data_IF_155352055623
#
_entry.id   IF_155352055623
#
_cell.length_a   1.000
_cell.length_b   1.000
_cell.length_c   1.000
_cell.angle_alpha   90.00
_cell.angle_beta   90.00
_cell.angle_gamma   90.00
#
_symmetry.space_group_name_H-M   'P 1'
#
loop_
_entity.id
_entity.type
_entity.pdbx_description
1 polymer ?
#
# COMPACT_ATOMS: atom_id res chain seq x y z
N UNK A 1 -14.02 24.13 -14.28
CA UNK A 1 -13.44 22.84 -13.99
C UNK A 1 -12.62 22.58 -12.88
N UNK A 2 -12.89 21.87 -11.76
CA UNK A 2 -12.04 21.58 -10.49
C UNK A 2 -10.77 21.29 -10.77
N UNK A 3 -9.62 21.68 -9.60
CA UNK A 3 -8.63 21.71 -9.35
C UNK A 3 -8.27 20.85 -8.27
N UNK A 4 -7.53 19.65 -7.89
CA UNK A 4 -7.90 18.48 -6.75
C UNK A 4 -6.09 18.31 -6.81
N UNK A 5 -5.51 18.02 -5.35
CA UNK A 5 -3.82 17.49 -4.81
C UNK A 5 -4.20 16.68 -4.85
N UNK A 6 -3.03 15.68 -5.58
CA UNK A 6 -2.56 14.40 -5.71
C UNK A 6 -2.06 14.47 -4.44
N UNK A 7 -2.24 12.90 -3.49
CA UNK A 7 -2.22 12.93 -2.60
C UNK A 7 -1.43 11.51 -2.22
N UNK A 8 -0.66 10.71 -3.13
CA UNK A 8 -0.19 9.32 -3.50
C UNK A 8 -1.00 8.27 -3.43
N UNK A 9 -1.90 8.74 -3.88
CA UNK A 9 -2.63 7.60 -4.11
C UNK A 9 -2.40 6.75 -5.09
N UNK A 10 -2.63 4.88 -4.84
CA UNK A 10 -1.73 4.30 -5.39
C UNK A 10 -2.32 3.61 -6.81
N UNK A 11 -3.98 4.11 -6.58
CA UNK A 11 -4.72 3.53 -8.10
C UNK A 11 -5.43 4.82 -8.53
N UNK A 12 -5.89 5.36 -9.71
CA UNK A 12 -6.94 5.95 -10.16
C UNK A 12 -8.63 5.64 -9.94
N UNK A 13 -8.81 4.90 -9.25
CA UNK A 13 -10.35 4.65 -9.16
C UNK A 13 -10.20 4.90 -7.41
N UNK A 14 -9.39 4.93 -6.33
CA UNK A 14 -9.11 5.28 -5.92
C UNK A 14 -9.08 7.28 -5.70
N UNK A 15 -8.74 7.93 -6.06
CA UNK A 15 -8.55 9.19 -6.39
C UNK A 15 -10.41 9.18 -7.38
N UNK A 16 -10.80 8.66 -7.95
CA UNK A 16 -11.82 9.05 -8.97
C UNK A 16 -12.85 8.81 -7.29
N UNK A 17 -12.74 7.88 -7.10
CA UNK A 17 -13.79 7.37 -5.57
C UNK A 17 -13.71 8.89 -4.58
N UNK A 18 -12.58 9.37 -4.15
CA UNK A 18 -12.34 10.82 -3.36
C UNK A 18 -12.66 11.71 -4.28
N UNK A 19 -12.96 12.36 -5.28
CA UNK A 19 -13.15 13.28 -5.85
C UNK A 19 -14.21 13.40 -6.40
N UNK A 20 -15.19 12.30 -6.62
CA UNK A 20 -16.29 12.12 -7.09
C UNK A 20 -17.31 11.61 -5.65
N UNK A 21 -16.90 11.18 -4.88
CA UNK A 21 -17.30 10.17 -3.87
C UNK A 21 -17.74 8.70 -3.97
N UNK A 22 -18.61 8.17 -3.69
CA UNK A 22 -18.82 6.92 -3.52
C UNK A 22 -19.40 6.73 -4.87
N UNK A 23 -18.85 6.56 -5.82
CA UNK A 23 -19.15 6.02 -7.47
C UNK A 23 -19.79 4.77 -7.66
N UNK A 24 -20.84 4.32 -8.10
CA UNK A 24 -21.10 2.97 -8.66
C UNK A 24 -20.33 2.46 -9.62
N UNK A 25 -19.54 1.21 -10.33
CA UNK A 25 -19.27 0.89 -10.85
C UNK A 25 -18.82 1.33 -12.39
N UNK A 26 -20.59 1.51 -12.94
CA UNK A 26 -20.24 2.16 -14.27
C UNK A 26 -19.77 3.66 -14.18
N UNK A 27 -19.88 4.43 -13.63
CA UNK A 27 -19.78 5.64 -13.04
C UNK A 27 -18.09 5.45 -12.91
N UNK A 28 -17.68 4.80 -11.67
CA UNK A 28 -16.14 4.63 -11.89
C UNK A 28 -15.34 4.53 -12.79
N UNK A 29 -16.03 3.67 -14.32
CA UNK A 29 -15.20 3.37 -15.37
C UNK A 29 -15.20 5.47 -15.73
N UNK A 30 -16.63 5.65 -15.91
CA UNK A 30 -16.51 7.05 -16.59
C UNK A 30 -15.75 7.94 -15.96
N UNK A 31 -15.46 7.93 -15.20
CA UNK A 31 -14.85 9.00 -14.01
C UNK A 31 -13.44 8.82 -14.42
N UNK A 32 -12.83 7.12 -14.25
CA UNK A 32 -11.19 6.85 -14.92
C UNK A 32 -10.98 7.34 -15.78
N UNK A 33 -11.90 7.23 -17.00
CA UNK A 33 -11.82 7.37 -18.37
C UNK A 33 -11.58 9.02 -18.55
N UNK A 34 -12.25 9.41 -17.98
CA UNK A 34 -12.35 11.33 -17.82
C UNK A 34 -11.09 12.13 -17.48
N UNK A 35 -10.57 11.11 -15.80
CA UNK A 35 -9.57 11.72 -15.08
C UNK A 35 -8.03 11.18 -16.22
N UNK A 36 -7.85 10.11 -16.71
CA UNK A 36 -7.20 9.98 -17.29
C UNK A 36 -7.15 10.80 -18.67
N UNK A 37 -8.10 11.20 -19.69
CA UNK A 37 -8.02 12.06 -20.40
C UNK A 37 -7.70 13.72 -20.67
N UNK A 38 -8.26 14.14 -18.93
CA UNK A 38 -7.69 15.50 -17.93
C UNK A 38 -6.66 15.32 -18.07
N UNK A 39 -5.58 14.31 -17.29
CA UNK A 39 -4.67 14.09 -16.62
C UNK A 39 -3.72 12.54 -17.41
N UNK A 40 -3.51 13.14 -18.54
CA UNK A 40 -2.35 11.67 -18.71
C UNK A 40 -1.38 11.24 -18.07
N UNK A 41 -0.57 12.21 -17.00
CA UNK A 41 -0.04 11.61 -15.92
C UNK A 41 -0.40 10.61 -15.12
N UNK A 42 -1.54 10.62 -14.76
CA UNK A 42 -2.47 9.63 -13.82
C UNK A 42 -2.21 8.19 -14.70
N UNK A 43 -1.43 7.95 -15.67
CA UNK A 43 -1.33 6.64 -16.39
C UNK A 43 0.26 5.86 -15.51
N UNK A 44 0.99 6.54 -15.29
CA UNK A 44 1.94 6.24 -13.65
C UNK A 44 1.55 6.82 -12.75
N UNK A 45 0.53 6.78 -11.36
CA UNK A 45 0.50 7.61 -10.86
C UNK A 45 1.73 7.14 -9.22
N UNK A 46 2.68 5.84 -10.12
CA UNK A 46 3.94 5.87 -8.92
C UNK A 46 5.22 7.27 -9.50
N UNK A 47 4.87 7.96 -10.73
CA UNK A 47 5.66 9.03 -11.09
C UNK A 47 5.36 10.13 -10.37
N UNK A 48 4.23 10.48 -9.77
CA UNK A 48 3.45 11.59 -9.29
C UNK A 48 3.98 12.07 -7.88
N UNK A 49 4.36 12.86 -7.55
CA UNK A 49 4.77 13.63 -5.99
C UNK A 49 3.34 13.88 -5.54
N UNK A 50 3.16 13.24 -4.11
CA UNK A 50 1.75 13.83 -3.45
C UNK A 50 2.17 15.77 -3.08
N UNK A 51 1.20 16.51 -3.81
CA UNK A 51 1.14 17.72 -3.60
C UNK A 51 1.02 18.09 -5.19
N UNK A 52 1.02 17.01 -6.12
CA UNK A 52 0.80 17.73 -7.76
C UNK A 52 -0.70 18.27 -8.06
N UNK A 53 -1.16 19.25 -8.49
CA UNK A 53 -2.43 19.71 -8.89
C UNK A 53 -2.69 19.16 -10.18
N UNK A 54 -4.19 18.81 -9.72
CA UNK A 54 -4.28 17.55 -10.90
C UNK A 54 -5.83 18.11 -11.38
N UNK A 55 -5.92 17.95 -12.94
CA UNK A 55 -7.53 18.26 -13.51
C UNK A 55 -8.81 17.66 -12.89
N UNK A 56 -9.46 17.74 -12.36
CA UNK A 56 -10.96 17.21 -12.16
C UNK A 56 -11.99 17.73 -13.04
N UNK A 57 -12.64 16.67 -14.02
CA UNK A 57 -13.02 17.01 -15.30
C UNK A 57 -14.96 16.53 -14.84
N UNK A 58 -15.25 17.49 -15.16
CA UNK A 58 -16.76 17.49 -15.32
C UNK A 58 -17.86 16.43 -15.24
N UNK A 59 -17.99 15.76 -14.58
CA UNK A 59 -19.01 14.54 -15.43
C UNK A 59 -20.70 14.62 -15.19
N UNK A 60 -21.04 14.66 -16.84
CA UNK A 60 -22.64 15.02 -16.12
C UNK A 60 -23.42 13.95 -15.50
N UNK A 61 -24.21 14.23 -14.52
CA UNK A 61 -24.89 12.78 -13.83
C UNK A 61 -24.46 12.39 -12.64
N UNK A 62 -23.15 13.15 -12.12
CA UNK A 62 -22.59 13.37 -10.86
C UNK A 62 -22.76 14.25 -10.30
N UNK A 63 -23.44 14.21 -9.36
CA UNK A 63 -24.06 15.63 -8.32
C UNK A 63 -23.11 16.83 -8.77
N UNK A 64 -23.86 18.19 -8.93
CA UNK A 64 -23.34 18.97 -9.57
C UNK A 64 -22.79 19.71 -8.64
N UNK A 65 -20.71 19.66 -8.41
CA UNK A 65 -20.08 20.55 -8.19
C UNK A 65 -18.79 19.40 -7.34
N UNK A 66 -17.79 19.02 -7.56
CA UNK A 66 -16.84 18.76 -7.31
C UNK A 66 -16.75 20.32 -6.55
N UNK A 67 -16.38 20.20 -5.19
CA UNK A 67 -16.36 21.11 -4.37
C UNK A 67 -15.13 22.12 -4.58
N UNK A 68 -15.31 23.52 -5.00
CA UNK A 68 -13.98 23.81 -5.35
C UNK A 68 -13.59 24.06 -3.66
N UNK A 69 -12.06 24.42 -3.42
CA UNK A 69 -11.78 24.74 -2.35
C UNK A 69 -11.69 26.47 -2.45
N UNK A 70 -12.87 26.98 -1.84
CA UNK A 70 -12.60 28.51 -1.98
C UNK A 70 -11.66 29.15 -1.33
N UNK A 71 -10.48 29.52 -1.93
CA UNK A 71 -9.44 30.13 -1.03
C UNK A 71 -10.18 31.51 0.00
N UNK A 72 -9.98 31.57 0.78
CA UNK A 72 -11.20 31.99 1.94
C UNK A 72 -11.12 33.33 1.12
N UNK A 73 -12.31 33.87 0.89
CA UNK A 73 -13.10 35.14 0.22
C UNK A 73 -12.43 36.24 1.85
N UNK A 74 -11.61 37.35 1.36
CA UNK A 74 -11.49 38.25 2.50
C UNK A 74 -12.60 39.21 2.63
N UNK A 75 -13.48 39.19 3.43
CA UNK A 75 -14.58 39.77 3.67
C UNK A 75 -14.21 41.30 3.69
N UNK A 76 -14.79 41.71 2.93
CA UNK A 76 -14.83 43.46 3.17
C UNK A 76 -14.85 44.40 4.54
N UNK A 77 -14.27 45.27 4.83
CA UNK A 77 -13.79 45.77 6.41
C UNK A 77 -14.41 45.86 6.96
N UNK A 78 -14.84 44.92 8.22
CA UNK A 78 -15.87 45.62 9.16
C UNK A 78 -14.89 46.30 9.79
N UNK A 79 -15.99 47.47 9.85
CA UNK A 79 -15.42 48.27 10.97
C UNK A 79 -15.04 48.03 12.64
N UNK A 80 -14.42 48.31 12.48
CA UNK A 80 -13.21 47.47 13.35
C UNK A 80 -14.16 48.15 14.78
N UNK A 81 -14.69 47.33 15.84
CA UNK A 81 -15.03 47.62 17.19
C UNK A 81 -13.64 47.69 17.82
N UNK A 82 -13.27 48.11 19.39
CA UNK A 82 -11.84 48.41 19.42
C UNK A 82 -11.54 46.74 19.56
N UNK A 83 -10.32 46.59 19.80
CA UNK A 83 -9.60 45.33 19.80
C UNK A 83 -9.87 44.39 20.94
N UNK A 84 -10.89 43.55 21.41
CA UNK A 84 -10.99 42.74 22.06
C UNK A 84 -9.81 41.44 21.91
N UNK A 85 -9.28 41.43 22.72
CA UNK A 85 -8.15 40.39 23.09
C UNK A 85 -9.19 38.88 22.49
N UNK A 86 -8.83 37.78 21.31
CA UNK A 86 -9.59 37.08 21.78
C UNK A 86 -8.92 36.12 22.73
N UNK A 87 -9.80 36.00 23.59
CA UNK A 87 -9.27 34.81 25.03
C UNK A 87 -8.98 33.60 24.32
N UNK A 88 -7.29 33.77 24.71
CA UNK A 88 -6.55 32.51 24.47
C UNK A 88 -6.96 30.96 24.44
N UNK A 89 -7.39 30.22 23.45
CA UNK A 89 -7.39 29.44 23.70
C UNK A 89 -6.48 28.44 25.24
N UNK A 90 -7.25 27.91 25.76
CA UNK A 90 -6.40 27.49 27.08
C UNK A 90 -5.44 26.03 26.45
N UNK A 91 -4.47 25.86 26.34
CA UNK A 91 -3.40 25.14 26.00
C UNK A 91 -4.10 23.86 26.82
N UNK A 92 -4.20 22.47 25.74
CA UNK A 92 -5.05 20.90 26.59
C UNK A 92 -4.01 21.11 27.61
N UNK A 93 -4.90 20.68 28.69
CA UNK A 93 -4.33 20.42 30.38
C UNK A 93 -2.91 19.24 30.08
N UNK A 94 -2.09 19.23 30.25
CA UNK A 94 -1.02 18.51 30.62
C UNK A 94 -0.94 16.73 30.79
N UNK A 95 -2.73 16.74 31.31
CA UNK A 95 -2.93 15.84 31.36
C UNK A 95 -3.76 14.63 30.32
N UNK A 96 -4.37 15.67 29.12
CA UNK A 96 -4.54 15.39 27.58
C UNK A 96 -3.25 14.86 26.91
N UNK A 97 -2.28 15.82 27.01
CA UNK A 97 -1.02 15.47 26.28
C UNK A 97 -0.45 14.32 26.88
N UNK A 98 -0.50 13.88 27.88
CA UNK A 98 0.06 12.62 28.35
C UNK A 98 -1.00 11.17 28.38
N UNK A 99 -1.95 11.74 27.88
CA UNK A 99 -3.17 10.40 27.44
C UNK A 99 -3.14 10.24 26.06
N UNK A 100 -2.83 11.28 25.30
CA UNK A 100 -2.67 11.00 23.88
C UNK A 100 -1.61 9.93 23.57
N UNK A 101 -0.18 10.62 24.30
CA UNK A 101 1.34 9.98 24.34
C UNK A 101 1.21 8.14 24.54
N UNK A 102 0.01 7.80 25.86
CA UNK A 102 0.30 7.08 26.28
C UNK A 102 -0.87 5.45 25.18
N UNK A 103 -1.32 6.36 24.50
CA UNK A 103 -2.55 5.61 23.77
C UNK A 103 -1.57 5.52 22.37
N UNK A 104 -0.50 6.31 21.71
CA UNK A 104 0.26 5.98 21.16
C UNK A 104 1.26 4.76 21.44
N UNK A 105 2.02 4.48 22.58
CA UNK A 105 2.24 3.55 22.56
C UNK A 105 2.02 2.54 22.85
N UNK A 106 0.73 2.52 23.64
CA UNK A 106 -0.51 1.25 23.52
C UNK A 106 -0.80 0.44 22.27
N UNK A 107 -0.72 1.58 21.35
CA UNK A 107 -1.05 1.02 19.94
C UNK A 107 0.59 0.32 19.03
N UNK A 108 1.64 1.06 19.19
CA UNK A 108 3.17 0.50 18.99
C UNK A 108 3.06 -0.54 19.17
N UNK A 109 2.72 -0.65 20.64
CA UNK A 109 2.94 -2.28 21.35
C UNK A 109 1.99 -3.29 20.57
N UNK A 110 0.26 -3.07 20.19
CA UNK A 110 -0.18 -4.06 19.77
C UNK A 110 0.19 -4.51 18.62
N UNK A 111 0.81 -3.36 17.45
CA UNK A 111 1.41 -3.73 16.25
C UNK A 111 2.41 -4.27 16.37
N UNK A 112 3.40 -4.38 17.09
CA UNK A 112 4.67 -4.98 17.44
C UNK A 112 4.30 -6.40 17.56
N UNK A 113 3.57 -6.84 18.52
CA UNK A 113 2.94 -8.03 19.18
C UNK A 113 2.20 -8.66 17.51
N UNK A 114 1.21 -7.69 17.23
CA UNK A 114 0.90 -8.58 15.83
C UNK A 114 2.29 -9.20 14.50
N UNK A 115 2.69 -8.22 14.62
CA UNK A 115 4.11 -8.55 13.36
C UNK A 115 3.86 -9.77 14.33
N UNK A 116 4.96 -9.77 15.08
CA UNK A 116 5.19 -10.86 15.82
C UNK A 116 4.50 -12.16 15.62
N UNK A 117 2.77 -12.59 15.69
CA UNK A 117 2.30 -13.28 15.94
C UNK A 117 2.51 -13.60 13.97
N UNK A 118 2.41 -12.25 12.91
CA UNK A 118 2.16 -12.70 11.83
C UNK A 118 3.19 -13.40 11.53
N UNK A 119 4.44 -13.16 12.17
CA UNK A 119 6.03 -13.58 11.34
C UNK A 119 5.92 -15.10 11.59
N UNK A 120 5.25 -15.47 13.03
CA UNK A 120 5.25 -16.53 13.21
C UNK A 120 4.31 -17.92 12.60
N UNK A 121 3.27 -17.46 12.04
CA UNK A 121 2.55 -17.97 11.33
C UNK A 121 2.74 -18.07 10.14
N UNK A 122 3.19 -17.24 9.37
CA UNK A 122 4.34 -17.59 8.31
C UNK A 122 5.74 -18.37 8.03
N UNK A 123 6.11 -18.18 8.79
CA UNK A 123 7.43 -18.79 8.53
C UNK A 123 6.81 -20.50 8.48
N UNK A 124 6.24 -21.38 8.81
CA UNK A 124 6.12 -22.93 8.94
C UNK A 124 5.37 -22.62 7.73
N UNK A 125 5.05 -21.95 6.90
CA UNK A 125 4.71 -22.15 5.34
C UNK A 125 5.48 -22.07 4.58
N UNK A 126 6.85 -21.17 4.68
CA UNK A 126 7.86 -21.19 3.90
C UNK A 126 8.63 -22.54 3.73
N UNK A 127 8.69 -22.85 5.22
CA UNK A 127 9.48 -24.41 5.25
C UNK A 127 9.21 -25.28 4.74
N UNK A 128 7.77 -25.27 4.93
CA UNK A 128 6.91 -26.39 4.51
C UNK A 128 7.33 -26.22 2.68
N UNK A 129 6.52 -25.22 2.14
CA UNK A 129 6.63 -25.02 0.62
C UNK A 129 8.10 -25.13 -0.06
N UNK A 130 9.53 -24.87 0.46
CA UNK A 130 10.62 -25.26 0.43
C UNK A 130 11.12 -26.33 1.06
N UNK A 131 10.48 -26.95 1.82
CA UNK A 131 10.53 -28.69 1.86
C UNK A 131 10.14 -29.36 0.46
N UNK A 132 8.98 -29.07 0.19
CA UNK A 132 8.44 -29.68 -0.70
C UNK A 132 8.82 -29.47 -1.96
N UNK A 133 9.31 -28.08 -2.72
CA UNK A 133 10.24 -27.99 -3.42
C UNK A 133 11.91 -29.22 -3.51
N UNK A 134 12.49 -28.80 -2.29
CA UNK A 134 13.71 -30.09 -2.15
C UNK A 134 13.14 -31.72 -2.27
N UNK A 135 11.62 -32.23 -1.94
CA UNK A 135 11.14 -33.35 -2.35
C UNK A 135 11.27 -33.68 -4.01
N UNK A 136 10.81 -32.76 -4.58
CA UNK A 136 10.58 -32.68 -5.91
C UNK A 136 12.10 -32.84 -6.58
N UNK A 137 12.79 -31.89 -6.26
CA UNK A 137 14.11 -31.86 -6.62
C UNK A 137 15.30 -33.63 -6.39
N UNK A 138 15.28 -34.24 -5.23
CA UNK A 138 15.27 -35.05 -4.95
C UNK A 138 14.58 -36.34 -5.92
N UNK A 139 13.01 -36.26 -5.82
CA UNK A 139 12.47 -37.20 -7.04
C UNK A 139 12.86 -37.36 -8.81
N UNK A 140 13.40 -35.72 -9.02
CA UNK A 140 13.81 -35.55 -10.28
C UNK A 140 15.08 -35.68 -10.60
N UNK A 141 15.67 -36.18 -9.60
CA UNK A 141 17.16 -36.41 -9.40
C UNK A 141 17.12 -38.22 -8.96
N UNK A 142 16.05 -38.44 -8.71
CA UNK A 142 16.31 -39.95 -8.46
C UNK A 142 16.86 -40.90 -9.66
N UNK A 143 17.49 -42.15 -9.26
CA UNK A 143 17.86 -43.20 -10.27
C UNK A 143 17.16 -43.93 -11.14
N UNK A 144 15.72 -44.05 -10.37
CA UNK A 144 15.08 -44.98 -10.94
C UNK A 144 14.26 -43.72 -12.17
N UNK A 145 13.66 -42.34 -12.21
CA UNK A 145 13.27 -41.52 -12.83
C UNK A 145 14.28 -41.40 -14.23
N UNK A 146 15.94 -41.08 -13.77
CA UNK A 146 16.75 -41.23 -14.66
C UNK A 146 17.01 -42.57 -15.72
N UNK A 147 16.11 -43.58 -15.20
CA UNK A 147 16.89 -45.08 -15.93
C UNK A 147 15.40 -44.63 -17.08
N UNK A 148 14.11 -44.29 -16.97
CA UNK A 148 13.25 -44.09 -17.52
C UNK A 148 13.33 -42.77 -18.83
N UNK A 149 13.83 -41.83 -17.88
CA UNK A 149 13.92 -40.68 -19.16
C UNK A 149 15.48 -40.94 -19.85
N UNK A 150 16.11 -41.85 -19.44
CA UNK A 150 17.78 -42.28 -20.52
C UNK A 150 17.17 -43.05 -21.65
N UNK A 151 15.85 -43.58 -21.37
CA UNK A 151 15.23 -44.16 -22.81
C UNK A 151 14.24 -43.61 -23.86
N UNK A 152 14.18 -41.82 -23.90
CA UNK A 152 13.53 -41.03 -24.28
C UNK A 152 14.48 -39.67 -24.14
N UNK A 153 14.93 -38.64 -25.01
CA UNK A 153 16.12 -37.79 -24.95
C UNK A 153 14.99 -36.64 -24.98
N UNK A 154 13.94 -37.08 -25.30
CA UNK A 154 12.99 -35.59 -24.89
C UNK A 154 12.16 -35.39 -23.56
N UNK A 155 12.04 -36.63 -22.86
CA UNK A 155 11.25 -36.59 -21.41
C UNK A 155 13.15 -36.47 -20.50
N UNK A 156 14.35 -36.84 -20.93
CA UNK A 156 15.41 -36.15 -20.48
C UNK A 156 15.50 -34.44 -20.35
N UNK A 157 15.18 -34.03 -21.79
CA UNK A 157 14.85 -32.49 -21.83
C UNK A 157 14.00 -32.06 -20.71
N UNK A 158 12.97 -32.38 -20.77
CA UNK A 158 11.44 -32.09 -19.68
C UNK A 158 11.87 -32.75 -18.31
N UNK A 159 12.49 -33.60 -17.96
CA UNK A 159 13.17 -33.85 -16.83
C UNK A 159 14.10 -32.74 -16.28
N UNK A 160 15.18 -32.11 -16.71
CA UNK A 160 15.41 -31.57 -17.17
C UNK A 160 15.53 -29.89 -16.97
N UNK A 161 14.22 -29.28 -17.58
CA UNK A 161 13.38 -28.33 -17.63
C UNK A 161 13.09 -27.90 -16.27
N UNK A 162 11.93 -29.45 -15.83
CA UNK A 162 10.89 -29.00 -14.56
C UNK A 162 12.48 -29.10 -13.13
N UNK A 163 13.68 -29.31 -13.33
CA UNK A 163 14.58 -29.67 -12.36
C UNK A 163 14.97 -27.92 -11.96
N UNK A 164 15.92 -27.29 -13.22
CA UNK A 164 15.56 -26.08 -13.52
C UNK A 164 14.53 -24.90 -13.04
N UNK A 165 13.35 -25.22 -13.14
CA UNK A 165 12.12 -24.31 -12.59
C UNK A 165 11.79 -24.69 -11.51
N UNK A 166 12.21 -26.14 -10.79
CA UNK A 166 11.62 -26.35 -9.16
C UNK A 166 13.13 -25.49 -8.24
N UNK A 167 14.20 -25.54 -9.09
CA UNK A 167 15.48 -25.05 -8.39
C UNK A 167 15.03 -23.20 -8.41
N UNK A 168 14.54 -22.54 -9.81
CA UNK A 168 14.09 -21.30 -9.68
C UNK A 168 13.29 -20.88 -8.49
N UNK A 169 12.42 -21.49 -8.36
CA UNK A 169 11.37 -21.65 -7.68
C UNK A 169 11.67 -21.44 -6.31
N UNK A 170 12.63 -22.23 -5.64
CA UNK A 170 13.19 -22.35 -4.39
C UNK A 170 13.40 -21.35 -4.22
N UNK A 171 14.51 -20.72 -5.26
CA UNK A 171 15.14 -19.72 -4.78
C UNK A 171 14.16 -18.12 -4.76
N UNK A 172 13.17 -18.32 -5.51
CA UNK A 172 12.02 -17.53 -5.60
C UNK A 172 11.38 -17.51 -3.87
N UNK A 173 10.98 -18.31 -3.55
CA UNK A 173 10.58 -18.53 -2.31
C UNK A 173 11.26 -18.23 -1.22
N UNK A 174 12.60 -18.34 -1.21
CA UNK A 174 13.42 -18.30 0.02
C UNK A 174 13.85 -16.85 0.10
N UNK A 175 13.98 -15.71 -1.89
CA UNK A 175 14.06 -14.44 -1.70
C UNK A 175 12.73 -13.46 -1.19
N UNK A 176 11.70 -14.36 -1.15
CA UNK A 176 10.22 -13.93 -0.83
C UNK A 176 10.37 -13.80 0.83
N UNK A 177 10.75 -14.73 1.71
CA UNK A 177 10.94 -15.17 2.53
C UNK A 177 11.85 -13.74 3.75
N UNK A 178 12.82 -14.25 2.59
CA UNK A 178 14.07 -12.73 3.11
C UNK A 178 13.89 -11.31 3.45
N UNK A 179 13.16 -11.04 2.39
CA UNK A 179 12.17 -9.62 1.80
C UNK A 179 11.22 -9.12 3.08
N UNK A 180 10.10 -10.21 3.18
CA UNK A 180 9.17 -10.57 4.47
C UNK A 180 9.90 -10.05 5.51
N UNK A 181 11.11 -10.68 6.15
CA UNK A 181 11.43 -10.58 7.24
C UNK A 181 11.85 -9.17 7.56
N UNK A 182 12.75 -8.92 6.20
CA UNK A 182 13.35 -7.51 6.54
C UNK A 182 12.39 -6.59 6.28
N UNK A 183 11.36 -6.55 5.73
CA UNK A 183 9.67 -5.37 5.95
C UNK A 183 9.49 -5.93 7.63
N UNK A 184 9.34 -6.78 8.24
CA UNK A 184 8.69 -6.98 9.33
C UNK A 184 9.76 -6.66 10.42
N UNK A 185 10.72 -6.22 10.57
CA UNK A 185 12.05 -6.28 11.30
C UNK A 185 12.13 -4.55 11.09
N UNK A 186 11.94 -4.17 10.26
CA UNK A 186 11.90 -2.39 10.01
C UNK A 186 10.77 -1.82 10.09
N UNK A 187 9.72 -2.73 9.89
CA UNK A 187 8.74 -2.15 10.43
C UNK A 187 8.53 -2.14 12.43
N UNK A 188 8.92 -3.52 12.98
CA UNK A 188 9.41 -3.34 14.15
C UNK A 188 10.08 -2.45 14.77
N UNK A 189 11.30 -2.00 14.21
CA UNK A 189 12.31 -1.29 14.60
C UNK A 189 11.92 0.56 14.24
N UNK A 190 11.10 0.66 13.73
CA UNK A 190 10.08 1.65 13.44
C UNK A 190 9.15 1.97 14.82
N UNK A 191 8.46 0.94 14.99
CA UNK A 191 7.64 1.32 16.25
C UNK A 191 8.21 1.40 17.29
N UNK A 192 9.07 0.48 17.59
CA UNK A 192 9.75 1.01 18.73
C UNK A 192 10.43 1.85 19.25
N UNK A 193 11.21 3.04 17.79
CA UNK A 193 11.66 4.46 18.17
C UNK A 193 10.14 4.97 18.53
N UNK A 194 8.56 4.89 17.81
CA UNK A 194 7.71 5.56 18.60
C UNK A 194 6.86 5.29 19.88
N UNK A 195 7.50 4.36 20.24
CA UNK A 195 7.21 3.61 21.46
C UNK A 195 7.89 4.06 23.06
N UNK A 196 9.41 4.86 22.52
CA UNK A 196 10.29 5.54 23.41
C UNK A 196 10.08 6.93 23.48
N UNK A 197 9.64 7.89 22.14
CA UNK A 197 9.47 9.13 22.49
C UNK A 197 8.29 9.58 23.24
#
# INVERSE_FOLDING_TARGET
MATFIYQGERDIGEIADRVYGRLGARQREQAIAALLKANPELRDPRRLRAGTELQAPTLPGLGDRPTPIEPPERPDPVVRPDPVEPPQRPEPPAAERKAGESAHAALAGELLDALGALQKAIEPRFDAELRRLKEQQATLGSAELGRLVSADPALGQLAQLAAKDTEARAAVVDSRRQALTDIIRQAAAVLEKERGQ
#
